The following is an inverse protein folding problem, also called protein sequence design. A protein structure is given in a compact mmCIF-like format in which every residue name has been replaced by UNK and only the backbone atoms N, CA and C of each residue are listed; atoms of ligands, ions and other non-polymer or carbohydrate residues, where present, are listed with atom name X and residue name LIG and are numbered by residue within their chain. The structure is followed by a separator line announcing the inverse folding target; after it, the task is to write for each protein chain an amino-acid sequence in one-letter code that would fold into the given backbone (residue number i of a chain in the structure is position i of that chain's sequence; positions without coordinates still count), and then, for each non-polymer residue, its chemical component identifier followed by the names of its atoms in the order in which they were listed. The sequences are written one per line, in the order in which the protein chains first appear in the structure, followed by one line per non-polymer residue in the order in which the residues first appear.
data_IF_023510484621
#
_entry.id   IF_023510484621
#
_cell.length_a   1.000
_cell.length_b   1.000
_cell.length_c   1.000
_cell.angle_alpha   90.00
_cell.angle_beta   90.00
_cell.angle_gamma   90.00
#
_symmetry.space_group_name_H-M   'P 1'
#
loop_
_entity.id
_entity.type
_entity.pdbx_description
1 polymer ?
#
# COMPACT_ATOMS: atom_id res chain seq x y z
N UNK A 1 -2.65 -3.07 -3.78
CA UNK A 1 -2.86 -2.35 -4.71
C UNK A 1 -4.05 -2.44 -5.59
N UNK A 2 -4.86 -1.67 -5.71
CA UNK A 2 -5.47 -1.39 -7.64
C UNK A 2 -5.40 -0.29 -8.19
N UNK A 3 -4.72 -0.36 -9.97
CA UNK A 3 -4.77 0.87 -10.55
C UNK A 3 -5.67 1.76 -10.73
N UNK A 4 -7.38 1.24 -10.89
CA UNK A 4 -8.42 2.02 -11.09
C UNK A 4 -9.12 2.80 -9.40
N UNK A 5 -8.22 2.54 -8.18
CA UNK A 5 -8.44 3.05 -7.11
C UNK A 5 -7.87 4.94 -6.58
N UNK A 6 -8.72 5.38 -6.87
CA UNK A 6 -8.07 6.92 -6.59
C UNK A 6 -6.92 7.17 -5.37
N UNK A 7 -7.37 6.24 -4.19
CA UNK A 7 -6.80 6.61 -3.00
C UNK A 7 -5.52 5.63 -2.85
N UNK A 8 -5.23 4.46 -4.07
CA UNK A 8 -3.95 3.85 -4.81
C UNK A 8 -3.12 5.00 -5.20
N UNK A 9 -3.83 5.26 -6.23
CA UNK A 9 -2.96 6.11 -7.29
C UNK A 9 -1.96 7.42 -6.20
N UNK A 10 -3.06 7.81 -4.98
CA UNK A 10 -2.94 9.25 -4.22
C UNK A 10 -1.20 8.53 -3.87
N UNK A 11 -0.95 7.37 -2.95
CA UNK A 11 0.05 6.80 -2.54
C UNK A 11 1.23 6.52 -3.60
N UNK A 12 1.00 6.22 -4.89
CA UNK A 12 1.83 6.09 -5.40
C UNK A 12 2.69 7.16 -6.33
N UNK A 13 1.51 8.55 -6.57
CA UNK A 13 1.85 9.85 -6.51
C UNK A 13 2.99 9.90 -5.85
N UNK A 14 2.34 10.17 -4.72
CA UNK A 14 3.25 10.61 -3.36
C UNK A 14 4.64 9.46 -3.70
N UNK A 15 5.04 8.34 -3.45
CA UNK A 15 6.29 7.96 -3.78
C UNK A 15 7.07 8.49 -5.28
N UNK A 16 6.42 8.37 -6.28
CA UNK A 16 7.00 9.45 -7.61
C UNK A 16 7.38 10.05 -7.82
N UNK A 17 6.54 11.23 -6.52
CA UNK A 17 7.06 12.51 -6.13
C UNK A 17 8.67 12.72 -5.31
N UNK A 18 8.98 11.60 -4.85
CA UNK A 18 9.99 11.03 -3.94
C UNK A 18 10.97 10.66 -4.51
N UNK A 19 10.92 10.31 -6.26
CA UNK A 19 11.75 9.45 -6.79
C UNK A 19 11.77 8.27 -5.95
N UNK A 20 10.56 7.66 -5.09
CA UNK A 20 10.98 6.22 -4.76
C UNK A 20 9.88 5.62 -5.15
N UNK A 21 9.84 3.99 -5.26
CA UNK A 21 8.72 2.95 -5.14
C UNK A 21 9.32 2.02 -4.42
N UNK A 22 8.03 1.16 -3.65
CA UNK A 22 8.35 0.31 -3.07
C UNK A 22 7.23 -0.81 -3.92
N UNK A 23 7.98 -2.41 -3.71
CA UNK A 23 7.05 -3.52 -3.99
C UNK A 23 5.45 -3.55 -3.67
N UNK A 24 4.32 -3.33 -4.99
CA UNK A 24 3.10 -3.44 -4.74
C UNK A 24 2.95 -4.63 -5.16
N UNK A 25 1.89 -5.09 -4.68
CA UNK A 25 0.89 -6.26 -5.16
C UNK A 25 -0.31 -5.57 -5.77
N UNK A 26 -0.84 -6.46 -6.34
CA UNK A 26 -2.30 -5.85 -7.43
C UNK A 26 -3.05 -6.96 -6.91
N UNK A 27 -3.77 -6.68 -6.46
CA UNK A 27 -5.16 -7.67 -5.62
C UNK A 27 -6.27 -8.03 -6.73
N UNK A 28 -6.27 -7.26 -7.61
CA UNK A 28 -7.32 -7.65 -8.54
C UNK A 28 -6.90 -8.60 -9.90
N UNK A 29 -5.88 -8.84 -10.07
CA UNK A 29 -4.68 -9.77 -11.00
C UNK A 29 -4.21 -10.78 -10.06
N UNK A 30 -4.03 -10.42 -8.96
CA UNK A 30 -3.43 -11.78 -7.71
C UNK A 30 -4.23 -11.95 -6.57
N UNK A 31 -4.49 -13.21 -7.14
CA UNK A 31 -5.14 -13.91 -6.28
C UNK A 31 -4.51 -14.40 -4.80
N UNK A 32 -3.24 -14.38 -5.11
CA UNK A 32 -2.26 -14.88 -4.10
C UNK A 32 -2.37 -13.17 -2.74
N UNK A 33 -2.09 -12.49 -3.27
CA UNK A 33 -1.90 -11.16 -2.64
C UNK A 33 -3.18 -10.77 -2.69
N UNK A 34 -4.84 -11.07 -3.05
CA UNK A 34 -5.68 -10.51 -1.91
C UNK A 34 -5.63 -11.64 -0.96
N UNK A 35 -5.12 -13.27 -0.84
CA UNK A 35 -5.30 -13.93 0.36
C UNK A 35 -4.54 -13.31 1.33
N UNK A 36 -3.34 -13.11 0.82
CA UNK A 36 -2.22 -12.82 1.78
C UNK A 36 -2.77 -11.57 2.63
N UNK A 37 -3.45 -10.80 2.09
CA UNK A 37 -4.00 -8.89 2.54
C UNK A 37 -5.29 -9.71 2.97
N UNK A 38 -6.02 -10.49 2.96
CA UNK A 38 -7.00 -11.29 3.74
C UNK A 38 -6.77 -11.87 5.18
N UNK A 39 -5.55 -12.67 5.21
CA UNK A 39 -5.57 -13.22 6.25
C UNK A 39 -4.38 -12.24 6.98
N UNK A 40 -3.50 -12.16 6.67
CA UNK A 40 -2.59 -10.95 7.69
C UNK A 40 -3.63 -9.63 7.71
N UNK A 41 -4.10 -8.51 7.13
CA UNK A 41 -4.57 -7.55 7.25
C UNK A 41 -6.01 -7.40 7.47
N UNK A 42 -6.86 -8.78 7.27
CA UNK A 42 -8.14 -8.68 8.47
C UNK A 42 -9.49 -8.34 7.37
N UNK A 43 -9.39 -7.51 6.04
CA UNK A 43 -9.97 -7.02 5.28
C UNK A 43 -9.36 -6.83 4.07
N UNK A 44 -10.34 -7.00 2.61
CA UNK A 44 -10.10 -6.51 1.13
C UNK A 44 -9.65 -5.19 0.85
N UNK A 45 -9.22 -4.26 1.66
CA UNK A 45 -9.52 -2.59 1.63
C UNK A 45 -8.05 -2.66 1.05
N UNK A 46 -8.13 -1.85 -0.16
CA UNK A 46 -6.73 -0.99 -0.36
C UNK A 46 -7.14 0.95 -0.27
N UNK A 47 -5.81 1.34 -0.55
CA UNK A 47 -4.81 0.96 -0.39
C UNK A 47 -3.94 0.42 1.27
N UNK A 48 -3.42 -0.37 0.99
CA UNK A 48 -2.75 -1.27 2.25
C UNK A 48 -1.41 -1.17 2.23
N UNK A 49 -0.53 -0.62 3.53
CA UNK A 49 0.70 -0.71 3.16
C UNK A 49 1.16 -1.63 4.14
N UNK A 50 1.95 -2.80 4.09
CA UNK A 50 2.33 -3.81 5.36
C UNK A 50 3.75 -3.38 6.27
N UNK A 51 3.75 -3.27 6.83
CA UNK A 51 4.96 -2.88 7.67
C UNK A 51 5.08 -4.06 9.48
N UNK A 52 6.09 -4.58 8.77
CA UNK A 52 6.35 -5.71 9.73
C UNK A 52 5.52 -7.00 9.94
N UNK A 53 4.66 -7.20 9.14
CA UNK A 53 3.31 -8.13 9.45
C UNK A 53 2.53 -7.27 9.26
N UNK A 54 2.02 -6.11 9.75
CA UNK A 54 0.61 -5.68 11.06
C UNK A 54 0.26 -4.11 9.28
N UNK A 55 -0.23 -4.35 9.15
CA UNK A 55 -1.16 -3.63 7.70
C UNK A 55 -1.36 -2.39 8.33
N UNK A 56 -1.10 -1.72 7.89
CA UNK A 56 -1.31 -0.13 7.95
C UNK A 56 -2.70 0.45 6.57
N UNK A 57 -3.78 0.80 6.75
CA UNK A 57 -5.09 1.72 5.89
C UNK A 57 -4.66 2.69 6.24
N UNK A 58 -5.59 3.41 4.82
CA UNK A 58 -6.12 4.59 4.79
C UNK A 58 -4.69 5.31 3.57
N UNK A 59 -5.15 5.94 2.69
CA UNK A 59 -4.39 6.56 2.27
C UNK A 59 -3.35 7.84 2.62
N UNK A 60 -4.15 8.48 3.68
CA UNK A 60 -3.32 9.63 4.24
C UNK A 60 -2.28 8.86 5.43
N UNK A 61 -2.88 8.40 5.86
CA UNK A 61 -2.05 7.81 6.95
C UNK A 61 -0.57 6.65 6.55
N UNK A 62 -1.07 5.86 5.62
CA UNK A 62 0.03 5.73 4.92
C UNK A 62 1.16 6.40 4.21
N UNK A 63 0.56 7.82 3.77
CA UNK A 63 1.07 8.75 3.13
C UNK A 63 2.39 9.64 4.71
N UNK A 64 1.15 9.40 5.67
CA UNK A 64 2.17 10.09 6.57
C UNK A 64 3.32 9.22 7.50
N UNK A 65 2.99 8.08 7.12
CA UNK A 65 4.03 6.96 7.28
C UNK A 65 5.55 6.83 6.74
N UNK A 66 5.12 6.95 5.46
CA UNK A 66 6.07 6.63 4.83
C UNK A 66 6.93 8.22 4.82
N UNK A 67 6.50 9.62 5.08
CA UNK A 67 6.79 11.08 5.13
C UNK A 67 7.89 10.85 6.40
N UNK A 68 7.22 9.98 7.40
CA UNK A 68 8.46 9.85 8.60
C UNK A 68 9.47 9.31 8.66
N UNK A 69 8.90 7.97 7.44
CA UNK A 69 10.10 6.84 7.77
C UNK A 69 10.66 6.96 5.95
N UNK A 70 11.13 8.13 5.30
CA UNK A 70 11.75 8.18 4.29
C UNK A 70 12.73 7.35 3.66
N UNK A 71 14.19 7.27 4.50
CA UNK A 71 15.07 6.08 4.80
C UNK A 71 14.60 4.64 4.99
N UNK A 72 13.62 4.20 4.98
CA UNK A 72 13.58 2.71 5.45
C UNK A 72 12.88 2.06 3.76
N UNK A 73 12.56 3.11 3.25
CA UNK A 73 12.10 2.06 1.89
C UNK A 73 12.51 3.06 0.59
#
# INVERSE_FOLDING_TARGET
MRPSCPYCQKVTNFLSSQKKSIPTKDIGTDKNALNELIQKGGKRQVPCLMINGKPLYESNDIINWLKKHKGQY
#
